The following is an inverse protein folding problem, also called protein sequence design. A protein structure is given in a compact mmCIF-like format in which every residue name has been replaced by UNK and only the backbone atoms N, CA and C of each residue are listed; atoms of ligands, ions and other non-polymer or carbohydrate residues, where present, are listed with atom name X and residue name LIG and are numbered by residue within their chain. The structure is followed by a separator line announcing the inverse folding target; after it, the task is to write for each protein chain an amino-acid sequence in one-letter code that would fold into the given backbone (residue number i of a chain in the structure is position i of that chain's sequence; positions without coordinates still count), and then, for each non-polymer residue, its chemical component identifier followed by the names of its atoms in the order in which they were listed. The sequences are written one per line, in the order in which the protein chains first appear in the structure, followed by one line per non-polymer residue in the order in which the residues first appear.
data_IF_475813593980
#
_entry.id   IF_475813593980
#
_cell.length_a   1.000
_cell.length_b   1.000
_cell.length_c   1.000
_cell.angle_alpha   90.00
_cell.angle_beta   90.00
_cell.angle_gamma   90.00
#
_symmetry.space_group_name_H-M   'P 1'
#
loop_
_entity.id
_entity.type
_entity.pdbx_description
1 polymer ?
#
# COMPACT_ATOMS: atom_id res chain seq x y z
N UNK A 1 19.54 20.22 -11.92
CA UNK A 1 18.91 21.04 -13.31
C UNK A 1 17.86 21.51 -13.60
N UNK A 2 18.22 23.02 -13.86
CA UNK A 2 17.23 24.17 -14.22
C UNK A 2 16.08 23.87 -14.66
N UNK A 3 15.07 23.29 -13.89
CA UNK A 3 13.94 22.87 -14.27
C UNK A 3 13.34 24.09 -15.79
N UNK A 4 12.66 23.97 -17.19
CA UNK A 4 11.98 25.27 -17.65
C UNK A 4 11.10 26.32 -17.27
N UNK A 5 10.16 24.89 -16.10
CA UNK A 5 8.87 25.68 -15.63
C UNK A 5 9.03 26.39 -14.25
N UNK A 6 10.62 26.68 -13.61
CA UNK A 6 10.67 27.61 -12.60
C UNK A 6 11.28 28.53 -13.16
N UNK A 7 11.74 28.86 -14.06
CA UNK A 7 11.92 30.46 -15.07
C UNK A 7 11.19 31.40 -15.12
N UNK A 8 9.69 30.85 -15.31
CA UNK A 8 8.59 31.77 -15.62
C UNK A 8 8.04 32.15 -14.18
N UNK A 9 8.73 31.88 -12.88
CA UNK A 9 8.25 32.41 -11.84
C UNK A 9 8.59 33.41 -11.18
N UNK A 10 7.88 34.08 -10.55
CA UNK A 10 8.05 35.92 -10.26
C UNK A 10 8.61 35.26 -8.74
N UNK A 11 9.54 36.48 -8.08
CA UNK A 11 9.72 36.40 -6.74
C UNK A 11 9.50 35.42 -5.72
N UNK A 12 8.33 35.91 -5.22
CA UNK A 12 7.30 35.11 -4.21
C UNK A 12 6.83 33.90 -4.44
N UNK A 13 6.65 33.40 -6.16
CA UNK A 13 6.57 32.04 -5.83
C UNK A 13 7.58 31.13 -6.02
N UNK A 14 8.67 32.19 -6.25
CA UNK A 14 9.73 31.54 -6.16
C UNK A 14 10.13 30.96 -4.84
N UNK A 15 9.92 32.29 -4.15
CA UNK A 15 9.90 31.58 -2.22
C UNK A 15 8.91 30.56 -1.28
N UNK A 16 7.32 30.26 -2.54
CA UNK A 16 6.61 29.69 -1.89
C UNK A 16 7.20 27.97 -2.71
N UNK A 17 7.60 28.04 -3.70
CA UNK A 17 8.42 27.02 -4.53
C UNK A 17 9.59 26.24 -3.45
N UNK A 18 10.55 27.30 -2.93
CA UNK A 18 11.32 26.71 -2.55
C UNK A 18 11.08 26.11 -0.72
N UNK A 19 9.93 26.88 0.06
CA UNK A 19 9.31 26.66 1.17
C UNK A 19 8.46 24.97 0.58
N UNK A 20 8.09 24.67 -0.12
CA UNK A 20 7.44 23.96 -0.68
C UNK A 20 8.32 22.23 -0.78
N UNK A 21 9.65 22.75 -1.71
CA UNK A 21 10.59 21.56 -1.75
C UNK A 21 11.13 21.78 -0.20
N UNK A 22 11.73 22.32 0.56
CA UNK A 22 12.04 22.20 2.41
C UNK A 22 10.91 21.30 2.58
N UNK A 23 9.52 21.57 2.62
CA UNK A 23 8.65 20.36 3.08
C UNK A 23 8.47 19.21 2.85
N UNK A 24 8.92 19.03 1.25
CA UNK A 24 8.69 17.56 0.83
C UNK A 24 9.96 17.16 1.17
N UNK A 25 11.30 17.50 1.41
CA UNK A 25 12.19 17.32 1.77
C UNK A 25 11.96 16.28 3.51
N UNK A 26 11.27 16.80 4.34
CA UNK A 26 10.93 16.47 5.89
C UNK A 26 9.68 15.74 5.55
N UNK A 27 8.69 15.49 4.89
CA UNK A 27 7.77 14.87 4.40
C UNK A 27 8.01 13.17 3.92
N UNK A 28 9.56 13.34 3.09
CA UNK A 28 9.95 11.83 2.44
C UNK A 28 11.38 11.94 2.39
N UNK A 29 12.05 11.71 3.44
CA UNK A 29 13.71 12.03 3.69
C UNK A 29 14.13 11.08 3.43
N UNK A 30 13.65 9.88 3.25
CA UNK A 30 14.35 8.89 2.25
C UNK A 30 13.88 8.58 0.81
N UNK A 31 13.29 9.25 0.58
CA UNK A 31 12.24 9.20 -0.72
C UNK A 31 12.60 10.40 -1.93
N UNK A 32 13.62 10.63 -2.87
CA UNK A 32 13.61 11.60 -3.64
C UNK A 32 12.62 11.85 -4.59
N UNK A 33 11.97 10.45 -4.63
CA UNK A 33 10.80 10.47 -6.11
C UNK A 33 9.88 11.11 -5.70
N UNK A 34 9.26 10.70 -4.48
CA UNK A 34 8.24 11.12 -3.52
C UNK A 34 8.30 13.08 -3.11
N UNK A 35 9.51 13.37 -2.79
CA UNK A 35 10.15 14.33 -2.99
C UNK A 35 9.97 14.99 -4.16
N UNK A 36 10.22 14.88 -5.02
CA UNK A 36 10.34 15.44 -6.62
C UNK A 36 8.80 15.72 -6.85
N UNK A 37 7.85 14.19 -6.57
CA UNK A 37 6.65 14.35 -7.09
C UNK A 37 5.87 15.40 -6.30
N UNK A 38 6.30 16.13 -4.93
CA UNK A 38 5.79 16.90 -4.47
C UNK A 38 6.24 18.26 -4.95
N UNK A 39 7.16 18.32 -5.19
CA UNK A 39 7.98 19.55 -5.85
C UNK A 39 7.31 20.00 -7.39
N UNK A 40 7.27 18.80 -8.15
CA UNK A 40 6.27 18.87 -8.71
C UNK A 40 4.70 19.20 -8.92
N UNK A 41 3.83 19.04 -8.21
CA UNK A 41 2.81 19.21 -8.04
C UNK A 41 2.17 20.64 -7.21
N UNK A 42 3.78 21.21 -6.59
CA UNK A 42 3.95 22.41 -6.30
C UNK A 42 4.18 23.37 -7.49
N UNK A 43 4.80 23.07 -8.56
CA UNK A 43 5.25 23.98 -9.31
C UNK A 43 3.71 24.02 -10.47
N UNK A 44 3.29 22.61 -10.50
CA UNK A 44 1.74 23.18 -11.32
C UNK A 44 0.60 23.50 -11.38
N UNK A 45 0.84 23.35 -9.42
CA UNK A 45 -0.07 24.92 -8.84
C UNK A 45 0.34 25.69 -9.18
N UNK A 46 1.32 26.40 -8.73
CA UNK A 46 1.63 27.73 -9.20
C UNK A 46 1.88 28.36 -10.25
N UNK A 47 1.71 27.42 -11.29
CA UNK A 47 1.82 27.65 -12.79
C UNK A 47 0.23 27.68 -13.35
N UNK A 48 -0.80 27.31 -12.32
CA UNK A 48 -2.45 27.70 -12.34
C UNK A 48 -2.41 26.09 -12.84
N UNK A 49 -1.84 25.01 -13.23
CA UNK A 49 -1.81 23.76 -13.78
C UNK A 49 -2.55 22.78 -13.44
N UNK A 50 -2.77 23.03 -12.13
CA UNK A 50 -3.03 21.73 -11.11
C UNK A 50 -4.40 21.84 -11.33
N UNK A 51 -5.32 20.59 -11.01
CA UNK A 51 -6.42 19.93 -10.97
C UNK A 51 -6.99 19.48 -9.85
N UNK A 52 -7.12 20.08 -8.65
CA UNK A 52 -7.18 19.04 -7.62
C UNK A 52 -8.43 17.98 -6.95
N UNK A 53 -9.59 17.90 -8.19
CA UNK A 53 -10.61 17.55 -8.23
C UNK A 53 -10.33 16.49 -8.82
N UNK A 54 -9.62 16.48 -10.41
CA UNK A 54 -9.23 15.52 -11.37
C UNK A 54 -8.29 14.52 -10.51
N UNK A 55 -7.26 15.27 -9.54
CA UNK A 55 -6.42 14.69 -8.85
C UNK A 55 -6.76 13.40 -7.46
N UNK A 56 -7.75 14.29 -7.07
CA UNK A 56 -8.48 13.67 -6.04
C UNK A 56 -9.36 12.03 -6.51
N UNK A 57 -10.08 12.43 -7.87
CA UNK A 57 -10.70 11.59 -8.23
C UNK A 57 -9.94 10.15 -8.96
N UNK A 58 -8.88 10.27 -9.19
CA UNK A 58 -7.52 9.36 -10.04
C UNK A 58 -7.29 8.60 -8.59
N UNK A 59 -7.12 9.42 -7.73
CA UNK A 59 -6.52 9.03 -6.30
C UNK A 59 -7.27 7.99 -5.48
N UNK A 60 -8.78 8.46 -5.73
CA UNK A 60 -9.57 7.78 -5.09
C UNK A 60 -9.68 6.40 -6.16
N UNK A 61 -9.75 6.42 -7.17
CA UNK A 61 -9.61 5.29 -8.32
C UNK A 61 -8.85 4.25 -8.21
N UNK A 62 -7.74 5.13 -7.72
CA UNK A 62 -6.10 3.97 -8.01
C UNK A 62 -6.11 2.94 -6.57
N UNK A 63 -6.98 3.97 -5.47
CA UNK A 63 -7.08 3.09 -4.06
C UNK A 63 -7.91 2.08 -4.26
N UNK A 64 -9.12 2.15 -5.30
CA UNK A 64 -9.99 0.99 -5.00
C UNK A 64 -9.39 -0.53 -6.14
N UNK A 65 -8.80 0.26 -7.04
CA UNK A 65 -8.14 -0.58 -8.17
C UNK A 65 -7.29 -1.23 -7.01
N UNK A 66 -6.36 -0.78 -6.08
CA UNK A 66 -5.56 -1.24 -5.75
C UNK A 66 -5.89 -2.50 -4.29
N UNK A 67 -6.94 -2.39 -4.25
CA UNK A 67 -8.16 -3.14 -3.21
C UNK A 67 -8.82 -4.49 -3.71
N UNK A 68 -8.89 -4.04 -4.83
CA UNK A 68 -9.22 -5.19 -6.02
C UNK A 68 -8.08 -6.42 -6.53
N UNK A 69 -7.20 -5.53 -6.41
CA UNK A 69 -5.91 -5.97 -6.68
C UNK A 69 -5.67 -7.25 -5.34
N UNK A 70 -5.43 -6.05 -4.68
CA UNK A 70 -5.34 -7.04 -2.93
C UNK A 70 -5.94 -8.16 -2.81
N UNK A 71 -7.10 -8.37 -2.80
CA UNK A 71 -8.39 -9.36 -2.60
C UNK A 71 -8.34 -10.37 -4.03
N UNK A 72 -8.14 -10.04 -4.95
CA UNK A 72 -7.38 -10.76 -6.11
C UNK A 72 -6.16 -11.66 -5.70
N UNK A 73 -5.05 -11.07 -5.53
CA UNK A 73 -3.64 -11.39 -5.28
C UNK A 73 -3.88 -12.68 -3.71
N UNK A 74 -4.77 -11.94 -2.86
CA UNK A 74 -4.70 -12.83 -1.56
C UNK A 74 -5.45 -14.15 -1.79
N UNK A 75 -6.52 -14.05 -2.60
CA UNK A 75 -7.30 -15.54 -3.19
C UNK A 75 -6.47 -16.36 -3.63
N UNK A 76 -5.77 -15.76 -4.85
CA UNK A 76 -4.70 -16.57 -5.70
C UNK A 76 -3.70 -17.40 -4.50
N UNK A 77 -2.63 -16.26 -3.73
CA UNK A 77 -2.10 -17.20 -3.04
C UNK A 77 -2.76 -18.19 -1.93
N UNK A 78 -3.63 -18.17 -1.63
CA UNK A 78 -4.63 -18.66 -0.37
C UNK A 78 -4.21 -20.19 -1.10
N UNK A 79 -5.42 -20.07 -2.64
CA UNK A 79 -5.71 -21.72 -3.35
C UNK A 79 -3.68 -22.30 -3.55
N UNK A 80 -3.23 -21.54 -4.01
CA UNK A 80 -2.10 -22.08 -4.69
C UNK A 80 -0.94 -22.75 -3.58
N UNK A 81 -1.03 -22.08 -2.43
CA UNK A 81 -0.85 -23.14 -1.09
C UNK A 81 -1.56 -24.11 -0.93
N UNK A 82 -2.74 -24.33 -0.66
CA UNK A 82 -4.06 -25.17 -0.42
C UNK A 82 -4.02 -26.03 -1.08
N UNK A 83 -3.49 -25.87 -2.71
CA UNK A 83 -3.31 -27.07 -4.01
C UNK A 83 -1.96 -27.33 -3.58
N UNK A 84 -0.90 -27.31 -2.98
CA UNK A 84 0.20 -27.65 -2.60
C UNK A 84 1.08 -26.96 -3.98
N UNK A 85 0.42 -25.99 -4.94
CA UNK A 85 1.26 -25.60 -5.98
C UNK A 85 2.39 -24.80 -6.00
N UNK A 86 2.83 -23.82 -4.75
CA UNK A 86 3.70 -23.25 -4.38
C UNK A 86 3.84 -23.72 -2.24
N UNK A 87 4.75 -23.28 -2.01
CA UNK A 87 5.24 -23.76 -0.22
C UNK A 87 4.22 -21.86 -0.19
N UNK A 88 4.15 -22.24 1.60
CA UNK A 88 3.88 -20.72 1.75
C UNK A 88 4.63 -19.62 2.11
N UNK A 89 6.45 -20.03 1.74
CA UNK A 89 7.44 -19.12 1.87
C UNK A 89 7.48 -18.36 0.78
N UNK A 90 7.31 -19.49 -0.28
CA UNK A 90 7.59 -18.80 -1.76
C UNK A 90 6.05 -17.47 -2.32
N UNK A 91 4.51 -18.20 -1.91
CA UNK A 91 3.79 -17.20 -1.83
C UNK A 91 4.00 -16.19 -1.11
N UNK A 92 4.15 -15.99 0.24
CA UNK A 92 4.17 -14.83 0.52
C UNK A 92 5.41 -14.11 0.59
N UNK A 93 6.87 -14.12 -0.39
CA UNK A 93 7.54 -13.77 -0.80
C UNK A 93 6.75 -13.05 -1.88
N UNK A 94 6.51 -13.43 -2.95
CA UNK A 94 5.82 -13.01 -4.15
C UNK A 94 5.12 -12.27 -4.37
N UNK A 95 4.10 -11.80 -3.19
CA UNK A 95 3.43 -10.65 -2.79
C UNK A 95 3.53 -9.97 -1.47
N UNK A 96 4.96 -9.90 -1.37
CA UNK A 96 5.19 -9.04 -0.32
C UNK A 96 4.79 -8.72 1.24
N UNK A 97 4.44 -9.87 1.58
CA UNK A 97 3.61 -10.25 2.84
C UNK A 97 4.40 -11.32 4.19
N UNK A 98 4.19 -10.53 5.05
CA UNK A 98 4.94 -11.53 6.13
C UNK A 98 3.93 -13.11 6.07
N UNK A 99 4.76 -14.27 6.50
CA UNK A 99 4.16 -15.71 6.32
C UNK A 99 3.07 -15.76 6.85
N UNK A 100 3.04 -15.23 8.38
CA UNK A 100 2.22 -14.86 9.45
C UNK A 100 0.95 -14.62 9.20
N UNK A 101 0.86 -13.39 7.96
CA UNK A 101 -0.30 -12.72 7.27
C UNK A 101 -0.83 -13.63 6.37
N UNK A 102 -0.16 -14.11 5.84
CA UNK A 102 -1.00 -15.20 4.82
C UNK A 102 -1.46 -16.56 5.38
N UNK A 103 -0.94 -17.15 6.71
CA UNK A 103 -1.50 -17.90 7.44
C UNK A 103 -2.91 -17.55 7.75
N UNK A 104 -2.79 -16.59 8.37
CA UNK A 104 -4.08 -15.57 8.86
C UNK A 104 -5.32 -15.43 7.75
N UNK A 105 -4.89 -15.52 6.44
CA UNK A 105 -5.64 -15.32 5.38
C UNK A 105 -5.99 -17.04 4.80
N UNK A 106 -5.37 -17.98 5.44
CA UNK A 106 -6.16 -19.30 4.97
C UNK A 106 -6.70 -20.22 5.97
N UNK A 107 -7.09 -19.30 7.04
CA UNK A 107 -8.42 -19.97 8.32
C UNK A 107 -6.94 -20.69 8.74
N UNK A 108 -5.69 -21.10 8.91
CA UNK A 108 -4.70 -21.89 9.61
C UNK A 108 -4.20 -21.19 10.32
N UNK A 109 -4.74 -20.59 11.84
CA UNK A 109 -4.02 -20.13 12.61
C UNK A 109 -3.56 -21.49 13.35
N UNK A 110 -2.43 -21.20 13.83
CA UNK A 110 -1.27 -22.33 14.33
C UNK A 110 -1.83 -23.41 15.11
N UNK A 111 -2.09 -24.41 14.85
CA UNK A 111 -1.77 -26.16 15.59
C UNK A 111 -3.72 -25.14 16.60
N UNK A 112 -4.88 -25.40 16.27
CA UNK A 112 -5.52 -26.32 16.61
C UNK A 112 -5.08 -27.42 17.03
N UNK A 113 -4.60 -27.02 18.57
CA UNK A 113 -5.01 -28.20 19.06
C UNK A 113 -6.22 -29.43 19.51
N UNK A 114 -5.70 -30.17 18.57
CA UNK A 114 -6.94 -31.30 18.27
C UNK A 114 -7.00 -32.47 19.68
N UNK A 115 -8.19 -31.71 19.86
CA UNK A 115 -9.28 -33.17 20.32
C UNK A 115 -9.17 -34.09 21.29
N UNK A 116 -9.42 -34.06 22.29
CA UNK A 116 -10.08 -35.29 23.12
C UNK A 116 -11.45 -34.75 23.87
N UNK A 117 -12.55 -35.54 23.13
CA UNK A 117 -14.07 -35.92 24.25
C UNK A 117 -13.52 -37.02 22.82
N UNK A 118 -14.18 -38.13 23.77
CA UNK A 118 -15.21 -39.11 23.94
C UNK A 118 -15.59 -39.78 25.25
N UNK A 119 -16.95 -39.93 25.26
CA UNK A 119 -17.71 -40.80 26.14
C UNK A 119 -18.12 -40.47 27.67
N UNK A 120 -18.50 -40.02 28.21
CA UNK A 120 -20.18 -40.94 28.79
C UNK A 120 -20.05 -42.24 29.77
N UNK A 121 -21.01 -41.69 30.44
CA UNK A 121 -21.59 -42.73 31.95
C UNK A 121 -22.74 -41.69 31.88
N UNK A 122 -24.10 -42.34 31.43
CA UNK A 122 -25.18 -42.70 32.31
C UNK A 122 -24.59 -43.18 33.35
N UNK A 123 -25.08 -42.89 34.61
CA UNK A 123 -26.59 -43.37 35.69
C UNK A 123 -26.78 -43.20 37.20
N UNK A 124 -27.65 -42.65 37.01
CA UNK A 124 -28.16 -43.50 38.30
C UNK A 124 -28.26 -42.69 39.90
N UNK A 125 -29.28 -42.21 40.20
CA UNK A 125 -29.98 -42.27 41.23
C UNK A 125 -29.51 -40.42 42.12
#
# INVERSE_FOLDING_TARGET
MSQPRARHLNSAQRARLQRAARDAALLYPDNSDLQQCAIDAALDYLNDSADLDADGAKWHRIRQEERRLGARVRQLAVMAVADKAISERRAASAIFVDRMALRRWSGKTGHSRKTESPRGQESSR
#
